data_IF_480323962213
#
_entry.id   IF_480323962213
#
_cell.length_a   1.000
_cell.length_b   1.000
_cell.length_c   1.000
_cell.angle_alpha   90.00
_cell.angle_beta   90.00
_cell.angle_gamma   90.00
#
_symmetry.space_group_name_H-M   'P 1'
#
loop_
_entity.id
_entity.type
_entity.pdbx_description
1 polymer ?
#
# COMPACT_ATOMS: atom_id res chain seq x y z
N UNK A 1 -30.83 -42.77 -46.77
CA UNK A 1 -31.82 -42.26 -47.80
C UNK A 1 -33.11 -42.09 -48.03
N UNK A 2 -33.60 -40.91 -48.28
CA UNK A 2 -33.15 -39.73 -49.30
C UNK A 2 -34.14 -38.66 -49.11
N UNK A 3 -33.54 -37.90 -48.96
CA UNK A 3 -33.96 -36.20 -50.09
C UNK A 3 -35.46 -35.92 -49.76
N UNK A 4 -35.99 -34.59 -49.91
CA UNK A 4 -35.44 -33.30 -50.51
C UNK A 4 -36.60 -32.33 -50.34
N UNK A 5 -36.36 -31.26 -50.05
CA UNK A 5 -36.98 -29.87 -51.28
C UNK A 5 -38.48 -29.78 -50.64
N UNK A 6 -39.03 -28.65 -50.78
CA UNK A 6 -38.73 -27.21 -50.87
C UNK A 6 -39.79 -26.21 -50.35
N UNK A 7 -39.07 -24.82 -49.97
CA UNK A 7 -40.13 -23.26 -49.64
C UNK A 7 -41.70 -23.62 -50.10
N UNK A 8 -42.41 -23.27 -50.07
CA UNK A 8 -43.31 -21.80 -50.57
C UNK A 8 -43.64 -20.62 -49.34
N UNK A 9 -44.17 -19.80 -50.12
CA UNK A 9 -44.22 -18.31 -49.56
C UNK A 9 -45.38 -17.98 -50.00
N UNK A 10 -46.21 -17.56 -48.92
CA UNK A 10 -47.78 -16.49 -49.33
C UNK A 10 -47.97 -15.55 -48.26
N UNK A 11 -47.36 -14.31 -47.91
CA UNK A 11 -48.96 -12.66 -48.13
C UNK A 11 -49.80 -13.22 -46.53
N UNK A 12 -49.55 -12.17 -45.79
CA UNK A 12 -49.62 -10.86 -46.02
C UNK A 12 -51.10 -10.93 -45.59
N UNK A 13 -51.38 -10.73 -44.21
CA UNK A 13 -52.53 -9.49 -43.89
C UNK A 13 -52.32 -8.31 -43.03
N UNK A 14 -51.90 -7.36 -43.28
CA UNK A 14 -52.09 -6.00 -43.04
C UNK A 14 -53.04 -6.01 -41.80
N UNK A 15 -52.82 -5.41 -40.39
CA UNK A 15 -53.08 -5.53 -39.49
C UNK A 15 -52.35 -3.41 -38.69
N UNK A 16 -53.00 -2.55 -39.52
CA UNK A 16 -52.59 -1.08 -39.19
C UNK A 16 -53.30 -1.12 -38.27
N UNK A 17 -52.61 -0.87 -36.80
CA UNK A 17 -52.28 -0.45 -35.34
C UNK A 17 -51.71 0.48 -34.91
N UNK A 18 -52.21 1.54 -35.22
CA UNK A 18 -51.63 3.01 -35.27
C UNK A 18 -50.23 3.18 -33.68
N UNK A 19 -49.11 3.73 -34.58
CA UNK A 19 -48.32 4.45 -33.40
C UNK A 19 -48.34 5.62 -32.71
N UNK A 20 -49.04 5.28 -31.40
CA UNK A 20 -48.94 6.19 -30.51
C UNK A 20 -47.80 5.97 -29.39
N UNK A 21 -46.60 6.98 -30.10
CA UNK A 21 -46.07 7.03 -29.26
C UNK A 21 -45.76 8.21 -28.34
N UNK A 22 -45.80 7.46 -26.71
CA UNK A 22 -45.89 7.99 -25.70
C UNK A 22 -43.83 8.46 -25.40
N UNK A 23 -43.97 9.49 -25.65
CA UNK A 23 -42.41 9.92 -25.28
C UNK A 23 -42.20 10.24 -24.23
N UNK A 24 -42.03 8.96 -23.26
CA UNK A 24 -41.75 9.18 -21.83
C UNK A 24 -40.10 9.07 -21.64
N UNK A 25 -39.68 10.88 -21.21
CA UNK A 25 -38.29 10.52 -20.60
C UNK A 25 -38.13 9.03 -19.84
N UNK A 26 -37.05 8.75 -19.92
CA UNK A 26 -36.44 7.27 -19.40
C UNK A 26 -35.65 8.04 -18.00
N UNK A 27 -36.55 7.35 -16.93
CA UNK A 27 -36.08 8.15 -15.67
C UNK A 27 -34.70 8.12 -15.85
N UNK A 28 -34.42 9.49 -15.30
CA UNK A 28 -33.21 9.70 -14.65
C UNK A 28 -32.37 8.66 -14.37
N UNK A 29 -31.70 8.67 -14.86
CA UNK A 29 -30.50 7.26 -14.27
C UNK A 29 -29.57 8.29 -12.65
N UNK A 30 -30.79 8.37 -11.73
CA UNK A 30 -30.02 8.86 -10.66
C UNK A 30 -28.56 8.12 -10.38
N UNK A 31 -27.40 9.32 -10.84
CA UNK A 31 -25.85 8.77 -10.51
C UNK A 31 -26.22 8.13 -9.06
N UNK A 32 -25.54 7.33 -9.26
CA UNK A 32 -25.32 6.54 -7.67
C UNK A 32 -24.41 7.42 -6.96
N UNK A 33 -24.62 7.58 -5.92
CA UNK A 33 -23.92 9.08 -5.24
C UNK A 33 -22.16 8.50 -5.65
N UNK A 34 -21.34 9.75 -5.84
CA UNK A 34 -20.35 9.48 -5.98
C UNK A 34 -20.08 9.34 -4.36
N UNK A 35 -19.95 7.86 -4.02
CA UNK A 35 -19.26 7.53 -2.68
C UNK A 35 -17.54 8.49 -2.67
N UNK A 36 -17.26 9.59 -1.89
CA UNK A 36 -16.91 9.93 -1.58
C UNK A 36 -15.84 8.68 -1.29
N UNK A 37 -14.46 8.53 -1.56
CA UNK A 37 -14.00 7.31 -1.01
C UNK A 37 -13.91 7.35 0.23
N UNK A 38 -14.18 6.20 0.77
CA UNK A 38 -13.87 5.77 2.60
C UNK A 38 -12.69 6.85 3.15
N UNK A 39 -12.94 7.36 3.95
CA UNK A 39 -12.12 8.57 4.69
C UNK A 39 -10.41 7.87 4.46
N UNK A 40 -9.84 8.48 3.47
CA UNK A 40 -8.51 7.30 2.96
C UNK A 40 -7.60 8.31 3.63
N UNK A 41 -7.58 8.94 4.41
CA UNK A 41 -6.27 9.60 5.57
C UNK A 41 -5.85 8.50 6.05
N UNK A 42 -3.85 8.74 5.54
CA UNK A 42 -3.27 8.40 6.08
C UNK A 42 -3.37 8.27 7.37
N UNK A 43 -3.60 8.83 8.14
CA UNK A 43 -4.00 9.19 10.01
C UNK A 43 -5.22 9.29 10.45
N UNK A 44 -5.11 8.44 11.56
CA UNK A 44 -6.36 8.38 12.46
C UNK A 44 -6.25 9.98 13.25
N UNK A 45 -7.80 10.43 13.04
CA UNK A 45 -7.24 11.91 14.26
C UNK A 45 -7.28 11.86 15.04
N UNK A 46 -6.69 12.74 15.58
CA UNK A 46 -6.41 12.54 17.28
C UNK A 46 -6.85 14.05 18.07
N UNK A 47 -7.43 14.15 19.18
CA UNK A 47 -7.83 14.68 20.31
C UNK A 47 -6.90 16.06 20.26
N UNK A 48 -5.77 15.52 20.47
CA UNK A 48 -4.77 16.32 20.78
C UNK A 48 -3.03 16.14 20.07
N UNK A 49 -2.59 17.06 20.02
CA UNK A 49 -1.13 16.66 19.12
C UNK A 49 -0.50 15.86 19.97
N UNK A 50 0.24 14.40 19.29
CA UNK A 50 1.18 13.74 19.57
C UNK A 50 2.51 14.05 20.52
N UNK A 51 2.60 13.43 21.43
CA UNK A 51 4.04 13.53 22.00
C UNK A 51 5.36 13.03 21.85
N UNK A 52 6.24 13.16 21.97
CA UNK A 52 7.15 12.51 20.93
C UNK A 52 8.28 10.97 21.36
N UNK A 53 7.07 10.53 21.99
CA UNK A 53 6.80 9.02 21.82
C UNK A 53 5.85 8.52 21.18
N UNK A 54 4.85 9.38 21.02
CA UNK A 54 4.05 8.36 20.17
C UNK A 54 4.28 8.27 18.58
N UNK A 55 3.42 7.56 17.87
CA UNK A 55 3.01 7.55 16.52
C UNK A 55 1.79 7.36 16.14
N UNK A 56 1.00 7.84 15.21
CA UNK A 56 0.06 7.63 14.65
C UNK A 56 -0.05 6.04 13.57
N UNK A 57 -0.80 4.88 13.81
CA UNK A 57 -0.61 3.65 12.82
C UNK A 57 -2.55 3.77 12.46
N UNK A 58 -2.47 2.88 11.55
CA UNK A 58 -4.05 2.81 11.11
C UNK A 58 -4.62 1.93 12.16
N UNK A 59 -4.09 1.52 13.37
CA UNK A 59 -4.72 0.87 14.35
C UNK A 59 -5.31 1.41 15.55
N UNK A 60 -4.17 2.72 15.76
CA UNK A 60 -4.55 3.47 16.46
C UNK A 60 -2.73 4.29 16.64
N UNK A 61 -2.46 5.24 17.84
CA UNK A 61 -1.68 5.71 18.77
C UNK A 61 -1.16 4.34 19.26
N UNK A 62 0.33 4.41 18.75
CA UNK A 62 1.08 3.27 19.69
C UNK A 62 2.28 4.41 20.03
N UNK A 63 2.70 3.76 21.80
CA UNK A 63 3.79 4.78 22.54
C UNK A 63 5.09 3.67 22.16
N UNK A 64 6.05 3.86 21.58
CA UNK A 64 6.98 3.58 20.78
C UNK A 64 8.47 4.50 21.50
N UNK A 65 9.23 3.46 21.52
CA UNK A 65 10.82 4.28 21.45
C UNK A 65 11.22 4.55 20.13
N UNK A 66 12.42 5.52 20.14
CA UNK A 66 12.57 6.59 18.95
C UNK A 66 12.70 5.37 17.52
N UNK A 67 13.72 4.43 17.96
CA UNK A 67 13.97 3.26 17.38
C UNK A 67 12.84 2.30 16.26
N UNK A 68 11.68 2.38 17.40
CA UNK A 68 10.42 1.62 16.59
C UNK A 68 9.70 2.28 15.90
N UNK A 69 9.72 3.66 16.63
CA UNK A 69 8.79 4.68 15.25
C UNK A 69 9.64 4.98 14.00
N UNK A 70 11.32 4.76 13.49
CA UNK A 70 11.73 4.62 12.70
C UNK A 70 11.80 3.26 11.86
N UNK A 71 11.05 2.45 12.32
CA UNK A 71 10.88 1.04 11.94
C UNK A 71 9.26 1.70 11.21
N UNK A 72 8.34 2.47 12.45
CA UNK A 72 6.70 2.43 11.65
C UNK A 72 7.51 3.54 10.15
N UNK A 73 8.08 4.48 10.14
CA UNK A 73 8.24 5.32 8.86
C UNK A 73 8.67 4.77 8.32
N UNK A 74 9.80 3.64 7.99
CA UNK A 74 10.40 2.80 7.23
C UNK A 74 9.27 2.19 6.59
N UNK A 75 8.30 1.93 6.52
CA UNK A 75 6.97 1.10 5.74
C UNK A 75 6.89 2.39 4.82
N UNK A 76 6.22 3.36 5.61
CA UNK A 76 5.70 4.73 4.78
C UNK A 76 6.86 4.87 3.51
N UNK A 77 8.31 5.07 4.06
CA UNK A 77 9.03 5.49 3.00
C UNK A 77 9.18 4.25 1.98
N UNK A 78 9.22 3.17 2.31
CA UNK A 78 9.85 2.00 1.35
C UNK A 78 8.22 1.84 0.17
N UNK A 79 7.00 2.04 0.75
CA UNK A 79 5.86 2.45 0.01
C UNK A 79 6.06 3.46 -0.86
N UNK A 80 6.74 4.24 -0.25
CA UNK A 80 6.25 5.60 -1.47
C UNK A 80 7.51 5.56 -2.64
N UNK A 81 8.64 4.88 -2.08
CA UNK A 81 10.07 5.00 -3.01
C UNK A 81 9.44 3.73 -3.90
N UNK A 82 8.62 2.73 -3.84
CA UNK A 82 7.63 1.48 -4.49
C UNK A 82 7.11 2.13 -5.57
N UNK A 83 6.38 3.14 -5.26
CA UNK A 83 4.73 3.63 -6.19
C UNK A 83 5.43 4.33 -6.75
N UNK A 84 6.38 5.37 -6.36
CA UNK A 84 7.10 6.59 -7.13
C UNK A 84 7.79 5.59 -8.58
N UNK A 85 9.06 4.71 -8.24
CA UNK A 85 9.08 3.69 -9.24
C UNK A 85 7.93 2.68 -10.13
N UNK A 86 6.90 2.35 -9.32
CA UNK A 86 5.93 1.97 -9.97
C UNK A 86 4.88 3.44 -11.08
N UNK A 87 5.31 4.39 -11.11
CA UNK A 87 4.58 5.56 -12.07
C UNK A 87 3.44 6.33 -11.35
N UNK A 88 3.41 5.90 -9.90
CA UNK A 88 2.14 6.42 -9.53
C UNK A 88 2.95 7.74 -8.41
N UNK A 89 3.68 8.20 -8.96
CA UNK A 89 3.92 9.91 -8.33
C UNK A 89 2.96 10.53 -7.11
N UNK A 90 1.75 10.28 -7.24
CA UNK A 90 0.89 11.08 -5.95
C UNK A 90 -0.17 10.58 -5.09
N UNK A 91 0.75 8.80 -5.31
CA UNK A 91 0.64 7.65 -4.06
C UNK A 91 1.89 7.89 -3.27
N UNK A 92 3.17 8.21 -4.18
CA UNK A 92 4.02 8.20 -3.90
C UNK A 92 4.35 9.41 -2.53
N UNK A 93 3.93 10.38 -3.22
CA UNK A 93 4.20 11.97 -2.64
C UNK A 93 3.18 11.45 -0.75
N UNK A 94 2.18 10.81 -1.28
CA UNK A 94 1.22 10.82 0.30
C UNK A 94 1.80 10.17 0.94
N UNK A 95 2.55 8.87 0.34
CA UNK A 95 3.28 7.69 1.49
C UNK A 95 4.46 8.75 2.21
N UNK A 96 5.22 9.19 1.25
CA UNK A 96 6.46 10.07 2.38
C UNK A 96 5.95 11.39 2.96
N UNK A 97 4.91 12.03 2.76
CA UNK A 97 4.38 12.78 3.66
C UNK A 97 4.63 12.74 5.10
N UNK A 98 4.26 11.36 5.73
CA UNK A 98 5.38 10.99 6.58
C UNK A 98 6.71 11.19 7.13
N UNK A 99 7.18 11.35 6.23
CA UNK A 99 8.55 11.71 6.27
C UNK A 99 8.94 13.04 6.51
N UNK A 100 8.39 13.89 5.51
CA UNK A 100 8.27 15.50 5.41
C UNK A 100 7.42 16.48 5.99
N UNK A 101 6.70 16.18 6.18
CA UNK A 101 5.35 16.91 7.00
C UNK A 101 5.66 17.05 8.05
N UNK A 102 5.36 18.69 8.70
CA UNK A 102 4.89 19.28 9.71
C UNK A 102 4.48 18.68 10.56
N UNK A 103 3.16 18.05 10.35
CA UNK A 103 2.18 16.80 10.94
C UNK A 103 2.31 15.92 11.68
N UNK A 104 3.24 15.24 10.96
CA UNK A 104 4.03 14.23 11.43
C UNK A 104 5.77 14.65 12.38
N UNK A 105 5.87 16.08 12.92
CA UNK A 105 7.60 16.19 13.41
C UNK A 105 7.36 15.69 14.49
N UNK A 106 6.62 15.47 15.59
CA UNK A 106 7.15 15.27 16.17
C UNK A 106 6.85 13.22 16.56
N UNK A 107 6.37 12.65 15.60
CA UNK A 107 6.83 11.40 15.65
C UNK A 107 8.06 10.83 15.14
N UNK A 108 8.71 11.67 14.82
CA UNK A 108 10.46 11.86 14.35
C UNK A 108 10.91 12.41 15.31
N UNK A 109 10.50 12.73 16.10
CA UNK A 109 11.97 13.45 17.51
C UNK A 109 12.45 12.25 17.88
N UNK A 110 13.92 12.57 17.93
CA UNK A 110 14.76 11.96 18.04
C UNK A 110 15.61 10.85 16.75
N UNK A 111 15.13 11.26 15.48
CA UNK A 111 15.51 9.95 14.43
C UNK A 111 17.14 10.89 14.02
N UNK A 112 17.57 12.34 14.09
CA UNK A 112 18.31 12.43 14.04
C UNK A 112 19.65 12.08 14.80
N UNK A 113 19.25 11.56 15.89
CA UNK A 113 20.33 10.26 16.70
C UNK A 113 21.43 9.30 15.89
N UNK A 114 19.92 8.82 15.01
CA UNK A 114 20.63 7.95 13.91
C UNK A 114 20.33 8.03 12.68
N UNK A 115 20.86 9.17 12.31
CA UNK A 115 21.14 9.26 10.95
C UNK A 115 20.28 10.01 9.88
N UNK A 116 18.99 10.03 10.51
CA UNK A 116 17.57 9.99 9.92
C UNK A 116 17.63 11.54 9.03
N UNK A 117 18.15 11.58 7.75
CA UNK A 117 18.21 12.90 7.13
C UNK A 117 16.82 13.07 6.33
N UNK A 118 15.54 13.94 6.87
CA UNK A 118 14.73 14.62 6.26
C UNK A 118 14.97 15.01 4.62
N UNK A 119 16.27 15.91 4.38
CA UNK A 119 16.27 16.57 3.24
C UNK A 119 16.42 15.61 2.01
N UNK A 120 16.73 14.22 1.95
CA UNK A 120 16.98 13.05 1.11
C UNK A 120 15.44 12.97 1.18
N UNK A 121 14.59 12.87 1.55
CA UNK A 121 13.31 12.47 1.37
C UNK A 121 12.35 13.45 0.93
N UNK A 122 12.77 14.78 1.51
CA UNK A 122 11.94 16.07 0.50
C UNK A 122 12.41 16.47 -0.75
N UNK A 123 13.58 16.03 -1.10
CA UNK A 123 13.97 15.99 -2.40
C UNK A 123 12.84 14.65 -3.71
N UNK A 124 12.68 13.84 -2.86
CA UNK A 124 11.81 12.74 -3.81
C UNK A 124 10.73 13.21 -3.65
N UNK A 125 10.13 13.85 -2.26
CA UNK A 125 8.34 14.10 -2.01
C UNK A 125 8.42 15.16 -3.35
N UNK A 126 9.20 16.44 -3.11
CA UNK A 126 9.15 17.55 -4.23
C UNK A 126 9.05 16.74 -5.52
N UNK A 127 9.74 15.79 -6.11
CA UNK A 127 9.50 15.19 -7.51
C UNK A 127 8.44 14.57 -7.75
N UNK A 128 8.16 13.93 -6.65
CA UNK A 128 6.67 13.20 -7.01
C UNK A 128 5.68 13.98 -7.09
N UNK A 129 5.90 14.91 -6.10
CA UNK A 129 4.26 16.30 -6.65
C UNK A 129 4.16 16.71 -7.50
N UNK A 130 5.81 17.24 -7.97
CA UNK A 130 5.94 18.01 -9.64
C UNK A 130 5.95 16.63 -10.60
N UNK A 131 5.43 15.50 -10.52
CA UNK A 131 5.11 14.83 -11.32
C UNK A 131 5.93 14.18 -12.25
N UNK A 132 7.73 14.38 -11.68
CA UNK A 132 9.01 14.01 -12.67
C UNK A 132 8.72 12.82 -12.91
N UNK A 133 9.35 11.60 -13.47
CA UNK A 133 9.17 10.31 -14.33
C UNK A 133 10.47 10.25 -13.06
N UNK A 134 10.04 8.76 -12.51
CA UNK A 134 11.20 8.13 -11.29
C UNK A 134 12.53 7.80 -12.40
N UNK A 135 12.44 7.65 -13.67
CA UNK A 135 13.43 7.10 -13.60
C UNK A 135 14.42 8.90 -14.05
N UNK A 136 13.92 9.65 -13.68
CA UNK A 136 14.85 10.75 -14.03
C UNK A 136 14.82 11.62 -12.05
N UNK A 137 15.03 10.58 -11.13
CA UNK A 137 15.19 11.23 -10.15
C UNK A 137 15.85 9.95 -9.29
N UNK A 138 16.33 8.71 -10.13
CA UNK A 138 16.60 7.56 -9.59
C UNK A 138 18.10 7.65 -8.68
N UNK A 139 18.99 8.71 -8.94
CA UNK A 139 19.35 8.79 -7.54
C UNK A 139 19.43 9.37 -6.69
N UNK A 140 18.17 10.08 -6.92
CA UNK A 140 17.69 10.04 -5.40
C UNK A 140 16.62 9.42 -4.70
N UNK A 141 16.01 8.61 -5.45
CA UNK A 141 15.57 7.54 -4.77
C UNK A 141 16.85 6.23 -4.11
N UNK A 142 17.57 6.42 -4.54
CA UNK A 142 18.59 5.47 -4.51
C UNK A 142 19.06 6.12 -2.88
N UNK A 143 19.12 7.25 -2.89
CA UNK A 143 20.26 8.06 -1.68
C UNK A 143 19.07 7.51 -0.56
N UNK A 144 17.53 8.10 -0.45
CA UNK A 144 16.49 7.88 0.32
C UNK A 144 16.49 6.66 0.63
N UNK A 145 16.40 5.30 -0.25
CA UNK A 145 16.54 4.06 0.12
C UNK A 145 17.87 3.49 0.92
N UNK A 146 19.36 4.19 0.74
CA UNK A 146 20.41 4.32 1.62
C UNK A 146 20.44 4.76 2.89
N UNK A 147 19.77 5.90 2.96
CA UNK A 147 19.66 6.65 4.43
C UNK A 147 18.56 6.40 4.96
N UNK A 148 18.09 5.44 4.60
CA UNK A 148 16.99 4.46 5.92
C UNK A 148 17.24 3.35 5.75
N UNK A 149 18.10 2.47 5.42
CA UNK A 149 18.80 1.47 5.61
C UNK A 149 19.90 1.52 6.56
N UNK A 150 20.82 2.71 6.52
CA UNK A 150 21.68 3.31 7.47
C UNK A 150 20.81 3.61 8.75
N UNK A 151 19.96 4.36 8.54
CA UNK A 151 18.92 4.61 9.85
C UNK A 151 18.44 3.66 10.51
N UNK A 152 17.70 2.79 10.09
CA UNK A 152 17.79 1.40 10.65
C UNK A 152 18.65 0.80 11.56
N UNK A 153 19.77 0.55 11.05
CA UNK A 153 21.10 -0.14 11.47
C UNK A 153 21.36 0.75 12.49
N UNK A 154 21.70 2.28 12.25
CA UNK A 154 22.18 3.04 13.57
C UNK A 154 21.16 2.75 14.51
N UNK A 155 19.98 2.82 14.26
CA UNK A 155 18.81 2.30 15.67
C UNK A 155 19.46 1.20 16.50
N UNK A 156 20.28 0.45 16.88
CA UNK A 156 20.97 -1.03 16.62
C UNK A 156 19.81 -2.19 17.71
N UNK A 157 18.50 -2.05 16.79
CA UNK A 157 17.38 -2.49 16.94
C UNK A 157 17.65 -4.02 16.63
N UNK A 158 17.80 -5.32 17.64
CA UNK A 158 18.11 -6.42 16.87
C UNK A 158 17.62 -6.90 15.68
N UNK A 159 18.24 -7.51 14.81
CA UNK A 159 17.37 -7.50 13.45
C UNK A 159 16.04 -8.58 13.58
N UNK A 160 16.06 -10.04 13.99
CA UNK A 160 15.42 -10.32 14.44
C UNK A 160 14.05 -9.69 14.83
N UNK A 161 14.62 -9.12 16.28
CA UNK A 161 13.01 -8.16 16.66
C UNK A 161 12.52 -7.52 16.08
N UNK A 162 13.63 -6.66 14.84
CA UNK A 162 12.61 -5.57 13.64
C UNK A 162 12.13 -6.01 13.19
N UNK A 163 12.53 -7.67 12.54
CA UNK A 163 11.55 -7.96 11.23
C UNK A 163 10.17 -8.54 12.02
N UNK A 164 10.48 -9.17 13.19
CA UNK A 164 8.91 -9.54 13.75
C UNK A 164 8.07 -8.22 14.10
N UNK A 165 8.34 -7.10 14.79
CA UNK A 165 8.03 -5.75 14.61
C UNK A 165 7.56 -5.29 12.87
N UNK A 166 7.81 -5.59 12.33
CA UNK A 166 7.65 -5.00 10.99
C UNK A 166 6.50 -5.97 10.30
N UNK A 167 6.52 -7.52 10.70
CA UNK A 167 5.47 -7.93 10.24
C UNK A 167 4.28 -7.90 10.63
N UNK A 168 4.24 -7.53 12.25
CA UNK A 168 3.25 -7.19 13.04
C UNK A 168 2.21 -5.95 12.53
N UNK A 169 3.38 -4.97 12.16
CA UNK A 169 2.95 -3.59 11.29
C UNK A 169 2.21 -4.27 10.24
N UNK A 170 2.89 -4.95 9.30
CA UNK A 170 2.08 -5.24 7.91
C UNK A 170 0.94 -6.16 8.13
N UNK A 171 0.55 -7.26 8.94
CA UNK A 171 -0.33 -7.79 9.36
C UNK A 171 -1.55 -6.76 9.55
N UNK A 172 -1.29 -5.93 10.66
CA UNK A 172 -2.41 -4.56 11.20
C UNK A 172 -2.86 -3.78 10.02
N UNK A 173 -1.29 -3.39 9.27
CA UNK A 173 -2.05 -2.19 8.38
C UNK A 173 -2.70 -3.15 7.36
N UNK A 174 -2.74 -4.26 6.90
CA UNK A 174 -3.31 -4.93 5.42
C UNK A 174 -4.28 -5.24 6.03
N UNK A 175 -4.81 -6.21 7.09
CA UNK A 175 -6.45 -5.89 7.68
C UNK A 175 -7.10 -4.61 7.80
N UNK A 176 -6.63 -3.53 8.21
CA UNK A 176 -7.20 -2.06 7.86
C UNK A 176 -7.53 -1.78 6.35
N UNK A 177 -6.01 -2.19 5.52
CA UNK A 177 -6.14 -1.67 4.24
C UNK A 177 -7.15 -2.58 3.48
N UNK A 178 -7.54 -3.57 3.62
CA UNK A 178 -8.55 -4.73 2.79
C UNK A 178 -9.05 -5.09 4.02
N UNK A 179 -10.69 -5.16 3.04
CA UNK A 179 -11.93 -5.87 2.89
C UNK A 179 -12.52 -6.47 1.73
N UNK A 180 -12.80 -8.07 1.92
CA UNK A 180 -13.21 -8.44 1.27
C UNK A 180 -12.85 -8.56 0.13
N UNK A 181 -11.03 -9.26 0.15
CA UNK A 181 -10.64 -9.17 -0.94
C UNK A 181 -10.28 -7.98 -1.64
N UNK A 182 -10.57 -6.47 -1.63
CA UNK A 182 -10.59 -5.29 -2.36
C UNK A 182 -9.72 -4.21 -1.33
N UNK A 183 -9.48 -3.40 -2.02
CA UNK A 183 -8.58 -2.25 -1.41
C UNK A 183 -9.56 -1.29 -0.77
N UNK A 184 -10.05 -0.96 0.36
CA UNK A 184 -10.68 -0.70 1.28
C UNK A 184 -10.01 1.12 2.05
N UNK A 185 -8.77 0.79 2.26
CA UNK A 185 -7.68 1.91 2.59
C UNK A 185 -6.55 1.98 2.41
N UNK A 186 -6.68 2.88 0.92
CA UNK A 186 -5.23 2.42 0.32
C UNK A 186 -3.97 3.04 1.02
N UNK A 187 -4.04 4.08 1.94
CA UNK A 187 -2.90 4.03 2.54
C UNK A 187 -2.19 2.90 3.58
N UNK A 188 -3.01 2.32 4.16
CA UNK A 188 -2.68 0.80 4.81
C UNK A 188 -2.27 -0.07 4.43
N UNK A 189 -2.92 -0.40 3.11
CA UNK A 189 -2.46 -1.69 2.24
C UNK A 189 -1.04 -1.63 1.67
N UNK A 190 -0.71 -0.44 1.07
CA UNK A 190 0.34 0.85 1.18
C UNK A 190 1.30 0.53 2.06
N UNK A 191 1.47 0.99 3.59
CA UNK A 191 2.11 0.57 4.66
C UNK A 191 2.70 -0.99 4.37
N UNK A 192 1.78 -1.79 4.55
CA UNK A 192 1.57 -2.98 4.59
C UNK A 192 2.65 -3.53 3.97
N UNK A 193 2.80 -3.20 2.40
CA UNK A 193 3.84 -3.36 1.50
C UNK A 193 4.92 -3.24 2.26
N UNK A 194 5.57 -1.88 2.26
CA UNK A 194 6.61 -1.41 2.92
C UNK A 194 6.89 -1.87 4.01
N UNK A 195 6.56 -2.78 5.07
CA UNK A 195 6.59 -2.77 5.81
C UNK A 195 7.55 -4.90 5.91
N UNK A 196 6.46 -5.29 4.47
CA UNK A 196 6.80 -6.68 4.43
C UNK A 196 8.02 -6.55 3.62
N UNK A 197 8.02 -5.55 2.48
CA UNK A 197 9.96 -5.36 1.97
C UNK A 197 10.97 -4.65 2.81
N UNK A 198 11.02 -3.75 3.71
CA UNK A 198 11.74 -3.54 4.33
C UNK A 198 12.11 -4.75 5.56
N UNK A 199 11.45 -5.67 5.45
CA UNK A 199 11.42 -7.41 6.73
C UNK A 199 12.21 -7.96 5.85
N UNK A 200 11.93 -8.52 4.43
CA UNK A 200 12.74 -8.54 3.84
C UNK A 200 14.09 -8.03 3.99
N UNK A 201 14.32 -6.90 3.21
CA UNK A 201 15.25 -6.52 3.41
C UNK A 201 16.69 -6.52 4.39
N UNK A 202 15.96 -6.55 5.90
CA UNK A 202 16.67 -6.45 6.88
C UNK A 202 16.96 -7.86 6.42
N UNK A 203 16.50 -9.07 6.57
CA UNK A 203 16.37 -10.41 6.27
C UNK A 203 17.62 -10.88 6.04
N UNK A 204 17.48 -10.40 4.54
CA UNK A 204 19.01 -10.57 3.41
C UNK A 204 20.42 -10.34 4.40
N UNK A 205 20.34 -9.06 5.21
CA UNK A 205 21.62 -8.84 5.94
C UNK A 205 21.97 -10.48 7.51
N UNK A 206 21.18 -11.12 7.87
CA UNK A 206 21.10 -11.85 8.65
C UNK A 206 21.91 -13.05 8.14
N UNK A 207 22.79 -13.31 9.24
CA UNK A 207 23.29 -14.69 8.52
C UNK A 207 22.35 -16.08 9.29
N UNK A 208 22.18 -17.08 8.09
CA UNK A 208 21.08 -18.27 8.10
C UNK A 208 19.77 -18.03 8.33
N UNK A 209 19.33 -17.09 7.62
CA UNK A 209 18.12 -16.66 7.49
C UNK A 209 17.52 -16.83 6.09
N UNK A 210 17.77 -18.00 5.36
CA UNK A 210 17.31 -18.43 3.81
C UNK A 210 16.13 -18.45 3.63
N UNK A 211 15.63 -19.49 4.84
CA UNK A 211 14.07 -19.93 4.72
C UNK A 211 13.34 -18.49 4.72
N UNK A 212 13.60 -17.52 6.10
CA UNK A 212 12.86 -16.48 6.55
C UNK A 212 13.31 -15.93 5.31
N UNK A 213 14.01 -15.51 4.68
CA UNK A 213 14.21 -14.31 3.08
C UNK A 213 13.04 -14.93 2.71
N UNK A 214 13.13 -16.63 1.71
CA UNK A 214 12.41 -16.85 1.23
C UNK A 214 10.97 -16.75 1.34
N UNK A 215 10.44 -17.09 2.45
CA UNK A 215 8.99 -16.43 2.90
C UNK A 215 8.62 -14.99 2.93
N UNK A 216 9.63 -14.03 3.72
CA UNK A 216 9.13 -12.55 3.12
C UNK A 216 9.34 -12.62 1.51
N UNK A 217 10.22 -13.10 1.08
CA UNK A 217 9.82 -12.71 -1.26
C UNK A 217 8.74 -13.34 -0.99
N UNK A 218 8.08 -14.53 -1.10
CA UNK A 218 6.99 -14.45 -0.91
C UNK A 218 5.55 -14.01 -0.69
N UNK A 219 6.07 -13.51 0.93
CA UNK A 219 5.05 -12.49 1.49
C UNK A 219 4.94 -10.77 0.47
N UNK A 220 6.09 -10.53 -0.09
CA UNK A 220 5.88 -9.21 -1.07
C UNK A 220 5.55 -9.55 -2.57
N UNK A 221 5.38 -10.44 -2.91
CA UNK A 221 4.95 -11.01 -4.12
C UNK A 221 3.68 -11.22 -4.27
N UNK A 222 2.77 -11.18 -2.64
CA UNK A 222 1.09 -11.33 -2.69
C UNK A 222 0.75 -9.94 -3.37
N UNK A 223 1.57 -8.70 -3.24
CA UNK A 223 1.36 -7.32 -3.88
C UNK A 223 1.76 -7.54 -5.72
N UNK A 224 0.80 -6.45 -6.29
CA UNK A 224 1.01 -7.10 -7.81
C UNK A 224 2.00 -6.18 -8.87
N UNK A 225 2.70 -6.44 -9.68
CA UNK A 225 4.00 -6.04 -10.48
C UNK A 225 4.97 -5.16 -9.33
N UNK A 226 5.21 -6.28 -8.24
CA UNK A 226 6.51 -5.80 -7.32
C UNK A 226 6.17 -4.09 -6.30
N UNK A 227 4.76 -3.81 -6.42
CA UNK A 227 4.69 -2.41 -5.50
C UNK A 227 2.84 -2.81 -5.08
N UNK A 228 2.85 -1.45 -3.94
CA UNK A 228 1.59 -1.50 -3.91
C UNK A 228 0.55 -0.68 -4.33
N UNK A 229 0.67 -0.88 -6.06
CA UNK A 229 -0.34 -0.18 -6.82
C UNK A 229 -1.61 -0.47 -6.36
N UNK A 230 -2.32 0.27 -6.87
CA UNK A 230 -3.73 -0.14 -6.90
C UNK A 230 -4.21 -0.77 -7.98
N UNK A 231 -5.31 -1.88 -7.72
CA UNK A 231 -5.88 -2.89 -8.54
C UNK A 231 -7.08 -3.38 -7.75
N UNK A 232 -8.32 -3.81 -9.03
CA UNK A 232 -9.53 -4.27 -8.56
C UNK A 232 -9.48 -5.54 -7.80
N UNK A 233 -8.15 -6.42 -7.52
CA UNK A 233 -8.30 -7.24 -6.66
C UNK A 233 -7.01 -7.91 -5.73
N UNK A 234 -6.75 -7.65 -4.72
CA UNK A 234 -6.05 -8.34 -4.18
C UNK A 234 -5.72 -9.54 -3.26
N UNK A 235 -4.96 -10.17 -2.71
CA UNK A 235 -5.05 -10.77 -1.66
C UNK A 235 -6.01 -11.14 -0.60
N UNK A 236 -6.87 -12.06 -0.24
CA UNK A 236 -7.71 -11.49 1.06
C UNK A 236 -6.93 -11.92 1.96
N UNK A 237 -7.42 -11.60 3.30
CA UNK A 237 -6.85 -11.07 4.48
C UNK A 237 -6.37 -12.42 5.22
N UNK A 238 -7.00 -13.80 4.70
CA UNK A 238 -6.51 -15.12 5.54
C UNK A 238 -5.38 -15.19 5.11
N UNK A 239 -5.10 -15.43 3.24
CA UNK A 239 -3.85 -15.80 3.13
C UNK A 239 -2.59 -14.77 3.02
N UNK A 240 -2.83 -13.51 2.94
CA UNK A 240 -1.76 -12.70 3.76
C UNK A 240 -1.48 -12.71 5.34
N UNK A 241 -2.52 -13.25 6.13
CA UNK A 241 -2.69 -13.75 7.36
C UNK A 241 -1.33 -15.53 7.43
N UNK A 242 -1.89 -15.86 6.45
CA UNK A 242 -0.92 -17.09 6.82
C UNK A 242 0.43 -17.15 6.28
N UNK A 243 1.20 -16.73 5.21
CA UNK A 243 1.73 -16.06 4.58
C UNK A 243 2.67 -15.39 5.67
N UNK A 244 2.00 -13.89 6.21
CA UNK A 244 2.96 -13.78 7.65
C UNK A 244 3.11 -14.97 8.83
N UNK A 245 2.26 -15.75 8.63
CA UNK A 245 2.65 -16.71 10.15
C UNK A 245 3.55 -17.59 9.53
N UNK A 246 3.74 -17.80 8.31
CA UNK A 246 4.85 -18.64 7.67
C UNK A 246 6.15 -18.16 8.22
N UNK A 247 6.37 -16.41 7.65
CA UNK A 247 7.65 -15.75 8.05
C UNK A 247 7.67 -15.82 9.20
N UNK A 248 6.59 -15.98 10.37
CA UNK A 248 7.33 -15.99 11.81
C UNK A 248 7.48 -17.21 12.11
N UNK A 249 7.08 -18.20 11.63
CA UNK A 249 7.56 -19.57 11.64
C UNK A 249 8.68 -19.83 10.91
N UNK A 250 9.46 -18.99 10.26
CA UNK A 250 10.50 -19.04 9.87
C UNK A 250 11.79 -18.44 10.35
N UNK A 251 11.28 -17.29 11.10
CA UNK A 251 11.98 -16.38 12.01
C UNK A 251 12.01 -17.32 13.65
N UNK A 252 10.88 -17.71 13.80
CA UNK A 252 11.47 -18.59 14.93
C UNK A 252 12.42 -19.67 15.56
N UNK A 253 12.86 -19.93 14.03
CA UNK A 253 14.18 -21.29 14.29
C UNK A 253 15.56 -20.70 14.10
N UNK A 254 15.82 -19.10 14.41
CA UNK A 254 17.17 -18.18 14.36
C UNK A 254 17.58 -18.43 15.52
#
# INVERSE_FOLDING_TARGET
>A
MISRKTAAAASVLLGNAALSACNDPAPARTAAPETAPPENSLQIETDRALTGNEVSTSVGVRILTADKRVAVLAGHIEAGLALYRAGAPDLAAAQLNHAVSLETQSERDGFGAFGFDTSVYETVHAAATAGTPAEDVEDALIAAKANLAETLEATGLEQLDLVLFLLELCGDEYGVGVIDAAIDRAPAYQAAYGYAATARDVARNMEGADDLVLELELLVRMWPGDGPVMVDAVAPEPAMGTQIARARLAASIL
#
